data_IF_229089595292
#
_entry.id   IF_229089595292
#
_cell.length_a   1.000
_cell.length_b   1.000
_cell.length_c   1.000
_cell.angle_alpha   90.00
_cell.angle_beta   90.00
_cell.angle_gamma   90.00
#
_symmetry.space_group_name_H-M   'P 1'
#
loop_
_entity.id
_entity.type
_entity.pdbx_description
1 polymer ?
#
# COMPACT_ATOMS: atom_id res chain seq x y z
N UNK A 1 8.37 -14.09 16.54
CA UNK A 1 9.12 -13.96 15.53
C UNK A 1 7.54 -14.19 14.30
N UNK A 2 7.57 -12.53 13.52
CA UNK A 2 6.55 -13.02 12.75
C UNK A 2 7.83 -14.04 11.64
N UNK A 3 7.00 -15.11 11.29
CA UNK A 3 7.30 -16.23 10.29
C UNK A 3 6.74 -15.60 8.89
N UNK A 4 6.80 -14.12 8.84
CA UNK A 4 6.21 -13.91 7.57
C UNK A 4 7.64 -12.50 7.61
N UNK A 5 8.53 -12.67 8.44
CA UNK A 5 9.55 -11.55 8.24
C UNK A 5 10.86 -11.31 7.21
N UNK A 6 11.63 -12.91 6.90
CA UNK A 6 12.26 -12.93 5.61
C UNK A 6 11.83 -12.34 4.29
N UNK A 7 10.06 -12.77 4.16
CA UNK A 7 10.08 -12.04 2.93
C UNK A 7 9.37 -11.07 2.93
N UNK A 8 8.66 -10.05 4.20
CA UNK A 8 8.48 -8.99 4.32
C UNK A 8 10.25 -8.65 4.08
N UNK A 9 11.30 -8.69 4.48
CA UNK A 9 12.74 -7.97 4.61
C UNK A 9 12.74 -8.12 2.45
N UNK A 10 12.97 -9.48 2.28
CA UNK A 10 13.64 -9.20 0.99
C UNK A 10 12.85 -8.39 0.03
N UNK A 11 11.37 -8.09 0.04
CA UNK A 11 10.05 -7.45 -0.89
C UNK A 11 10.63 -6.26 -0.40
N UNK A 12 11.06 -5.84 0.49
CA UNK A 12 11.14 -4.51 0.51
C UNK A 12 12.65 -3.95 0.37
N UNK A 13 13.63 -4.57 -0.10
CA UNK A 13 15.12 -4.35 0.27
C UNK A 13 14.36 -4.48 -1.80
N UNK A 14 14.24 -5.59 -2.41
CA UNK A 14 14.15 -5.47 -3.45
C UNK A 14 13.25 -4.61 -4.33
N UNK A 15 12.15 -4.29 -3.67
CA UNK A 15 11.51 -2.70 -4.32
C UNK A 15 12.26 -1.29 -4.05
N UNK A 16 12.86 -1.39 -2.75
CA UNK A 16 13.47 -0.18 -2.23
C UNK A 16 15.16 -0.21 -3.40
N UNK A 17 15.57 -1.43 -3.72
CA UNK A 17 17.01 -1.26 -4.58
C UNK A 17 16.17 -1.03 -6.19
N UNK A 18 15.30 -1.77 -6.76
CA UNK A 18 14.76 -1.40 -8.51
C UNK A 18 14.08 0.28 -8.24
N UNK A 19 13.71 0.90 -7.34
CA UNK A 19 13.20 1.99 -7.17
C UNK A 19 14.29 2.78 -7.45
N UNK A 20 15.23 2.90 -6.36
CA UNK A 20 16.77 3.76 -5.93
C UNK A 20 17.74 3.67 -7.41
N UNK A 21 17.47 2.75 -8.12
CA UNK A 21 18.57 1.85 -8.99
C UNK A 21 17.25 3.14 -10.39
N UNK A 22 15.90 2.69 -10.89
CA UNK A 22 15.11 3.35 -11.89
C UNK A 22 15.75 4.99 -12.00
N UNK A 23 15.44 5.32 -10.73
CA UNK A 23 15.77 6.87 -10.32
C UNK A 23 16.76 7.29 -10.62
N UNK A 24 18.39 6.78 -10.34
CA UNK A 24 19.39 7.27 -10.47
C UNK A 24 19.69 6.90 -12.00
N UNK A 25 19.29 5.70 -12.56
CA UNK A 25 19.64 5.74 -13.94
C UNK A 25 18.39 6.94 -14.55
N UNK A 26 17.73 7.48 -14.29
CA UNK A 26 16.86 7.80 -15.20
C UNK A 26 17.69 9.42 -14.94
N UNK A 27 18.08 9.93 -13.87
CA UNK A 27 18.92 10.69 -13.31
C UNK A 27 20.66 10.83 -14.29
N UNK A 28 20.60 9.79 -14.52
CA UNK A 28 22.10 9.34 -14.95
C UNK A 28 21.82 9.95 -16.50
N UNK A 29 20.49 9.38 -17.26
CA UNK A 29 20.32 9.69 -18.74
C UNK A 29 20.27 11.32 -18.69
N UNK A 30 19.03 11.98 -17.81
CA UNK A 30 19.33 13.68 -17.93
C UNK A 30 20.54 14.25 -18.24
N UNK A 31 21.52 13.44 -17.25
CA UNK A 31 22.71 14.55 -16.72
C UNK A 31 23.77 14.39 -17.93
N UNK A 32 23.42 13.55 -18.88
CA UNK A 32 24.58 12.64 -19.93
C UNK A 32 25.30 11.28 -19.29
N UNK A 33 25.10 10.98 -18.31
CA UNK A 33 26.14 10.34 -17.88
C UNK A 33 25.75 8.72 -18.21
N UNK A 34 26.83 7.67 -17.98
CA UNK A 34 26.47 6.13 -17.85
C UNK A 34 25.13 5.66 -17.29
N UNK A 35 24.14 5.57 -17.31
CA UNK A 35 22.69 5.44 -16.66
C UNK A 35 23.24 4.59 -16.14
N UNK A 36 23.28 3.22 -17.07
CA UNK A 36 23.74 1.53 -16.11
C UNK A 36 24.73 1.93 -14.94
N UNK A 37 25.51 2.35 -15.01
CA UNK A 37 26.63 2.38 -14.04
C UNK A 37 26.29 3.12 -12.64
N UNK A 38 25.29 4.32 -12.81
CA UNK A 38 24.42 5.01 -11.82
C UNK A 38 23.56 4.10 -11.15
N UNK A 39 22.72 3.68 -12.14
CA UNK A 39 21.39 3.18 -11.74
C UNK A 39 22.21 1.91 -10.68
N UNK A 40 23.18 0.88 -11.10
CA UNK A 40 23.64 -0.65 -10.45
C UNK A 40 24.30 0.01 -9.29
N UNK A 41 25.16 1.28 -9.50
CA UNK A 41 25.63 1.35 -8.23
C UNK A 41 24.87 1.62 -7.13
N UNK A 42 23.36 2.63 -7.52
CA UNK A 42 22.46 3.18 -6.49
C UNK A 42 21.95 1.69 -6.09
N UNK A 43 21.32 1.06 -7.11
CA UNK A 43 20.69 0.10 -6.29
C UNK A 43 21.40 -1.19 -5.32
N UNK A 44 22.42 -1.28 -5.29
CA UNK A 44 23.55 -2.00 -4.78
C UNK A 44 23.96 -1.29 -3.37
N UNK A 45 23.96 -0.17 -3.22
CA UNK A 45 23.94 0.65 -2.11
C UNK A 45 22.81 1.30 -1.42
N UNK A 46 21.93 1.28 -2.08
CA UNK A 46 20.24 1.21 -1.39
C UNK A 46 19.97 0.08 -1.01
N UNK A 47 19.92 -0.79 -1.56
CA UNK A 47 19.89 -2.55 -1.13
C UNK A 47 20.89 -2.89 0.18
N UNK A 48 21.33 -2.22 -0.09
CA UNK A 48 22.22 -2.63 1.62
C UNK A 48 21.90 -1.90 2.50
N UNK A 49 21.41 -0.45 2.24
CA UNK A 49 20.65 -0.05 3.57
C UNK A 49 19.26 -0.34 3.79
N UNK A 50 18.37 -0.74 2.59
CA UNK A 50 17.20 -0.92 2.79
C UNK A 50 17.73 -2.52 3.91
N UNK A 51 18.24 -3.32 3.56
CA UNK A 51 18.59 -4.93 4.42
C UNK A 51 19.32 -4.32 5.33
N UNK A 52 19.83 -3.51 6.06
CA UNK A 52 19.97 -3.10 7.07
C UNK A 52 18.88 -2.30 7.82
N UNK A 53 17.62 -1.89 7.00
CA UNK A 53 16.83 -0.64 7.72
C UNK A 53 15.92 -1.88 7.94
N UNK A 54 15.62 -3.02 6.98
CA UNK A 54 14.42 -4.02 7.16
C UNK A 54 14.36 -5.24 8.41
N UNK A 55 15.83 -5.25 7.89
CA UNK A 55 16.25 -6.00 9.30
C UNK A 55 16.39 -5.71 10.57
N UNK A 56 16.43 -4.72 10.92
CA UNK A 56 16.79 -3.62 12.31
C UNK A 56 14.92 -3.67 12.86
N UNK A 57 14.06 -3.16 11.73
CA UNK A 57 13.09 -2.87 11.55
C UNK A 57 12.24 -4.40 12.15
N UNK A 58 12.46 -5.38 11.35
CA UNK A 58 11.35 -6.89 11.51
C UNK A 58 11.75 -7.66 12.67
N UNK A 59 13.12 -7.54 12.99
CA UNK A 59 13.93 -8.39 14.08
C UNK A 59 14.41 -7.72 15.09
N UNK A 60 14.65 -6.39 15.27
CA UNK A 60 14.69 -5.68 16.35
C UNK A 60 13.46 -5.03 16.96
N UNK A 61 13.25 -3.82 16.10
CA UNK A 61 12.05 -2.94 16.75
C UNK A 61 10.84 -3.53 16.83
N UNK A 62 10.45 -4.18 15.59
CA UNK A 62 9.07 -4.46 16.10
C UNK A 62 8.47 -5.12 16.99
N UNK A 63 9.34 -6.59 17.60
CA UNK A 63 9.12 -7.39 18.53
C UNK A 63 9.51 -6.38 19.78
N UNK A 64 10.35 -5.65 19.81
CA UNK A 64 10.52 -4.90 20.82
C UNK A 64 9.38 -3.78 21.23
N UNK A 65 8.23 -3.17 20.70
CA UNK A 65 7.86 -2.41 20.64
C UNK A 65 6.67 -2.86 20.79
N UNK A 66 6.35 -4.22 20.17
CA UNK A 66 5.32 -4.98 19.80
C UNK A 66 5.00 -5.44 22.05
N UNK A 67 6.21 -5.72 21.61
CA UNK A 67 6.72 -5.94 23.81
C UNK A 67 5.91 -4.86 24.94
N UNK A 68 7.16 -3.70 24.94
CA UNK A 68 6.72 -2.73 25.63
C UNK A 68 5.85 -1.83 25.74
N UNK A 69 5.30 -1.44 24.09
CA UNK A 69 4.37 -0.05 23.52
C UNK A 69 3.21 -0.65 24.11
N UNK A 70 2.14 0.31 24.71
CA UNK A 70 0.83 -0.22 25.37
C UNK A 70 0.01 0.50 24.29
N UNK A 71 0.48 0.84 22.69
CA UNK A 71 -0.60 1.46 22.12
C UNK A 71 -2.02 0.72 21.57
N UNK A 72 -2.71 0.87 21.17
CA UNK A 72 -3.72 -0.43 20.19
C UNK A 72 -3.27 -0.84 19.44
N UNK A 73 -2.18 -0.25 18.24
CA UNK A 73 -1.90 -0.94 17.15
C UNK A 73 -0.90 -2.16 17.87
N UNK A 74 -0.26 -2.11 18.92
CA UNK A 74 0.70 -3.07 19.05
C UNK A 74 0.22 -4.06 19.90
N UNK A 75 -0.98 -3.47 20.47
CA UNK A 75 -2.32 -4.48 21.07
C UNK A 75 -2.57 -5.56 19.64
N UNK A 76 -3.45 -5.12 18.73
CA UNK A 76 -4.06 -5.28 17.68
C UNK A 76 -3.32 -6.31 17.22
N UNK A 77 -1.89 -6.07 17.12
CA UNK A 77 -0.29 -6.83 16.53
C UNK A 77 0.25 -7.90 17.09
N UNK A 78 -0.58 -7.78 18.65
CA UNK A 78 -0.13 -9.04 19.23
C UNK A 78 -0.99 -9.96 19.14
N UNK A 79 -2.29 -9.36 19.42
CA UNK A 79 -3.93 -10.31 19.11
C UNK A 79 -3.74 -10.92 18.30
N UNK A 80 -3.52 -10.32 16.78
CA UNK A 80 -3.06 -10.83 15.74
C UNK A 80 -2.26 -12.21 15.03
N UNK A 81 -1.10 -12.35 15.97
CA UNK A 81 0.03 -13.41 16.74
C UNK A 81 -0.62 -14.24 17.44
N UNK A 82 -1.24 -14.06 18.20
CA UNK A 82 -2.33 -15.11 18.72
C UNK A 82 -2.59 -15.97 17.90
N UNK A 83 -4.07 -15.00 17.12
CA UNK A 83 -4.65 -15.81 16.07
C UNK A 83 -4.65 -16.32 15.36
N UNK A 84 -3.15 -15.83 15.11
CA UNK A 84 -2.66 -17.41 13.79
C UNK A 84 -2.39 -18.24 14.17
N UNK A 85 -1.35 -18.30 15.70
CA UNK A 85 -0.64 -19.44 16.89
C UNK A 85 -2.32 -20.36 17.06
N UNK A 86 -3.80 -19.73 17.08
CA UNK A 86 -4.67 -20.56 17.09
C UNK A 86 -5.40 -20.81 16.01
N UNK A 87 -5.12 -20.23 15.11
CA UNK A 87 -6.01 -20.43 13.95
C UNK A 87 -7.45 -20.20 13.55
N UNK A 88 -7.91 -19.13 14.91
CA UNK A 88 -9.27 -18.34 15.02
C UNK A 88 -9.03 -16.85 14.34
N UNK A 89 -9.99 -16.89 13.07
CA UNK A 89 -10.08 -15.36 12.18
C UNK A 89 -11.51 -14.56 13.24
N UNK A 90 -10.84 -13.83 14.26
CA UNK A 90 -11.91 -12.71 14.61
C UNK A 90 -12.45 -11.83 13.84
N UNK A 91 -13.23 -11.15 13.86
CA UNK A 91 -14.06 -10.06 13.23
C UNK A 91 -12.82 -8.94 13.70
N UNK A 92 -12.04 -8.46 12.86
CA UNK A 92 -11.10 -7.13 12.72
C UNK A 92 -12.01 -5.87 13.28
N UNK A 93 -11.65 -5.59 14.68
CA UNK A 93 -11.48 -4.16 15.17
C UNK A 93 -11.26 -3.02 13.90
N UNK A 94 -12.50 -2.54 13.62
CA UNK A 94 -12.12 -1.50 12.03
C UNK A 94 -10.91 -0.37 13.07
N UNK A 95 -9.80 -0.04 12.48
CA UNK A 95 -9.15 0.59 12.71
C UNK A 95 -9.28 2.30 12.32
N UNK A 96 -9.30 2.88 13.55
CA UNK A 96 -9.75 4.45 13.11
C UNK A 96 -8.63 5.05 12.32
N UNK A 97 -9.49 5.97 11.21
CA UNK A 97 -8.58 6.32 10.27
C UNK A 97 -6.82 7.49 10.19
N UNK A 98 -7.11 7.81 11.95
CA UNK A 98 -5.82 8.68 12.83
C UNK A 98 -4.83 7.82 12.97
N UNK A 99 -5.49 6.36 12.93
CA UNK A 99 -4.43 5.08 13.43
C UNK A 99 -4.11 4.39 12.43
N UNK A 100 -4.54 4.64 11.20
CA UNK A 100 -4.13 3.96 10.18
C UNK A 100 -2.84 5.15 9.30
N UNK A 101 -3.13 6.19 9.23
CA UNK A 101 -2.11 7.49 9.25
C UNK A 101 -1.05 7.00 10.20
N UNK A 102 -0.69 6.90 11.36
CA UNK A 102 0.54 6.94 12.50
C UNK A 102 0.65 5.27 12.69
N UNK A 103 0.58 4.45 11.73
CA UNK A 103 0.59 3.28 11.47
C UNK A 103 2.38 2.81 11.57
N UNK A 104 2.87 2.12 12.23
CA UNK A 104 4.53 1.79 12.09
C UNK A 104 5.38 3.46 11.63
N UNK A 105 5.06 4.59 11.91
CA UNK A 105 5.70 5.57 11.97
C UNK A 105 6.64 5.27 13.26
N UNK A 106 6.83 4.99 13.85
CA UNK A 106 7.69 4.82 15.73
C UNK A 106 8.66 3.72 14.73
N UNK A 107 8.02 2.49 14.56
CA UNK A 107 8.95 1.54 14.45
C UNK A 107 9.64 2.00 12.67
N UNK A 108 9.58 2.91 11.99
CA UNK A 108 10.58 3.32 10.81
C UNK A 108 10.93 4.26 11.61
N UNK A 109 10.93 5.36 12.25
CA UNK A 109 11.67 6.33 12.74
C UNK A 109 13.12 5.77 13.45
N UNK A 110 12.80 4.54 14.63
CA UNK A 110 13.88 4.04 15.10
C UNK A 110 14.87 2.82 14.63
N UNK A 111 13.75 2.43 13.49
CA UNK A 111 14.82 1.68 12.71
C UNK A 111 15.86 2.52 11.63
N UNK A 112 15.06 3.92 11.08
CA UNK A 112 15.78 4.62 10.54
C UNK A 112 16.98 5.10 11.01
N UNK A 113 16.71 5.81 12.54
CA UNK A 113 17.62 6.08 13.53
C UNK A 113 18.80 5.40 13.39
N UNK A 114 18.86 4.40 13.78
CA UNK A 114 19.49 2.91 14.08
C UNK A 114 20.48 2.78 12.52
N UNK A 115 19.48 2.89 11.78
CA UNK A 115 20.32 2.65 10.44
C UNK A 115 21.22 3.32 9.73
N UNK A 116 20.36 4.48 9.70
CA UNK A 116 21.91 5.53 9.57
C UNK A 116 22.60 6.50 10.06
N UNK A 117 22.19 6.24 11.64
CA UNK A 117 23.73 5.97 12.27
C UNK A 117 24.49 5.24 12.42
N UNK A 118 24.23 3.89 12.23
CA UNK A 118 25.52 3.07 11.54
C UNK A 118 26.08 3.20 10.03
N UNK A 119 25.03 3.28 9.06
CA UNK A 119 26.03 3.88 8.03
C UNK A 119 26.66 5.21 7.98
N UNK A 120 26.06 6.29 8.27
CA UNK A 120 26.94 7.48 8.40
C UNK A 120 28.14 7.07 9.32
N UNK A 121 27.91 6.20 10.66
CA UNK A 121 29.32 6.44 11.65
C UNK A 121 30.22 5.76 10.22
N UNK A 122 29.92 4.35 9.91
CA UNK A 122 31.00 3.41 8.90
C UNK A 122 31.40 4.83 7.66
N UNK A 123 30.66 5.40 7.13
CA UNK A 123 31.45 6.56 6.95
C UNK A 123 32.61 7.33 7.16
N UNK A 124 31.52 7.73 8.53
CA UNK A 124 32.50 9.46 8.89
C UNK A 124 33.05 9.03 10.41
N UNK A 125 33.07 8.41 10.56
CA UNK A 125 33.69 7.78 12.58
C UNK A 125 32.36 8.11 13.30
N UNK A 126 33.12 8.18 14.61
CA UNK A 126 32.25 8.43 15.59
C UNK A 126 31.37 9.62 15.48
N UNK A 127 32.07 10.85 14.92
CA UNK A 127 30.82 11.96 14.59
C UNK A 127 29.81 12.44 13.47
N UNK A 128 29.70 10.88 12.72
CA UNK A 128 28.39 10.59 11.97
C UNK A 128 27.10 10.30 12.57
N UNK A 129 28.21 9.80 13.57
CA UNK A 129 26.24 9.11 14.60
C UNK A 129 25.41 9.88 15.09
N UNK A 130 25.23 10.80 15.45
CA UNK A 130 24.65 11.98 15.73
C UNK A 130 23.25 12.34 14.45
N UNK A 131 24.42 13.45 13.70
CA UNK A 131 23.58 13.63 12.26
C UNK A 131 22.92 12.16 11.61
N UNK A 132 23.53 11.14 11.89
CA UNK A 132 23.05 9.76 11.12
C UNK A 132 21.84 9.52 11.83
N UNK A 133 21.45 9.43 13.12
CA UNK A 133 20.04 9.14 13.84
C UNK A 133 19.29 9.71 13.59
N UNK A 134 19.83 11.08 13.39
CA UNK A 134 18.36 12.26 13.41
C UNK A 134 17.69 12.14 11.88
N UNK A 135 19.29 12.47 11.11
CA UNK A 135 18.76 12.02 9.56
C UNK A 135 17.92 11.22 8.65
N UNK A 136 18.02 9.63 9.16
CA UNK A 136 18.16 8.60 9.28
C UNK A 136 16.29 8.69 9.70
N UNK A 137 16.29 8.58 10.73
CA UNK A 137 14.99 8.84 11.38
C UNK A 137 13.69 9.69 10.93
N UNK A 138 14.07 11.26 10.57
CA UNK A 138 13.20 12.16 9.75
C UNK A 138 12.80 11.72 8.34
N UNK A 139 14.07 11.09 7.46
CA UNK A 139 13.43 10.52 6.40
C UNK A 139 12.61 9.51 6.21
N UNK A 140 12.83 8.50 6.72
CA UNK A 140 12.29 7.17 7.08
C UNK A 140 10.66 7.25 8.04
N UNK A 141 10.99 8.58 8.57
CA UNK A 141 8.94 8.88 9.25
C UNK A 141 8.57 9.81 8.42
N UNK A 142 9.17 10.64 7.06
CA UNK A 142 8.48 10.85 6.29
C UNK A 142 7.97 10.16 5.00
N UNK A 143 9.27 9.65 4.91
CA UNK A 143 8.92 7.97 3.73
C UNK A 143 7.70 7.20 3.74
N UNK A 144 7.84 6.55 5.46
CA UNK A 144 6.59 5.85 6.10
C UNK A 144 4.63 7.02 6.27
N UNK A 145 5.03 8.02 6.27
CA UNK A 145 3.92 9.42 6.50
C UNK A 145 3.25 9.12 5.10
N UNK A 146 4.37 9.08 4.06
CA UNK A 146 3.74 9.38 2.77
C UNK A 146 3.41 7.63 2.50
N UNK A 147 3.71 6.85 2.26
CA UNK A 147 3.16 5.48 2.07
C UNK A 147 2.01 5.61 2.86
N UNK A 148 1.51 5.46 4.14
CA UNK A 148 0.40 5.76 4.99
C UNK A 148 -0.64 6.45 3.94
N UNK A 149 -0.55 7.92 3.82
CA UNK A 149 -1.17 8.38 3.08
C UNK A 149 -1.58 8.14 1.63
N UNK A 150 -1.00 7.28 0.55
CA UNK A 150 -1.07 6.97 -0.49
C UNK A 150 -2.12 5.50 -0.34
N UNK A 151 -2.16 4.52 0.78
CA UNK A 151 -2.91 3.65 1.33
C UNK A 151 -4.22 4.18 1.69
N UNK A 152 -4.28 4.97 2.33
CA UNK A 152 -5.30 6.15 2.66
C UNK A 152 -6.13 5.98 1.18
N UNK A 153 -5.23 7.25 0.51
CA UNK A 153 -5.85 7.54 -0.80
C UNK A 153 -6.66 6.37 -1.37
N UNK A 154 -5.79 5.28 -1.83
CA UNK A 154 -6.31 4.04 -2.16
C UNK A 154 -7.47 3.26 -2.03
N UNK A 155 -7.53 3.59 -0.42
CA UNK A 155 -8.84 2.73 0.41
C UNK A 155 -10.00 3.83 -0.08
N UNK A 156 -10.14 5.00 0.06
CA UNK A 156 -10.94 6.14 0.05
C UNK A 156 -10.70 5.71 -2.11
N UNK A 157 -10.04 5.65 -2.82
CA UNK A 157 -11.01 5.82 -3.80
C UNK A 157 -11.54 3.85 -3.90
N UNK A 158 -10.82 3.05 -3.49
CA UNK A 158 -11.61 1.71 -3.85
C UNK A 158 -13.18 1.55 -3.04
N UNK A 159 -12.95 2.44 -1.70
CA UNK A 159 -14.65 2.67 -1.37
C UNK A 159 -15.30 3.15 -1.87
N UNK A 160 -15.51 4.42 -2.83
CA UNK A 160 -16.04 4.87 -3.70
C UNK A 160 -16.42 4.11 -4.74
N UNK A 161 -15.71 3.98 -5.37
CA UNK A 161 -16.12 3.01 -6.95
C UNK A 161 -17.44 1.87 -6.41
N UNK A 162 -17.12 1.38 -5.10
CA UNK A 162 -17.86 -0.01 -4.37
C UNK A 162 -19.48 0.87 -3.93
N UNK A 163 -19.17 1.72 -3.13
CA UNK A 163 -20.64 2.58 -3.25
C UNK A 163 -21.77 2.95 -4.21
N UNK A 164 -20.93 3.28 -5.68
CA UNK A 164 -21.95 3.70 -6.64
C UNK A 164 -22.42 1.95 -7.40
N UNK A 165 -21.54 1.02 -6.98
CA UNK A 165 -22.08 -0.14 -7.80
C UNK A 165 -22.72 -0.84 -7.18
N UNK A 166 -23.49 -0.45 -6.01
CA UNK A 166 -24.62 -0.87 -5.23
C UNK A 166 -25.92 -0.44 -5.49
N UNK A 167 -26.28 -0.17 -7.26
CA UNK A 167 -27.76 0.41 -7.82
C UNK A 167 -28.59 -0.25 -6.39
N UNK A 168 -29.34 1.30 -6.06
CA UNK A 168 -30.78 0.85 -4.91
C UNK A 168 -32.18 -0.21 -6.03
N UNK A 169 -31.61 -1.32 -6.03
CA UNK A 169 -32.44 -2.68 -6.40
C UNK A 169 -32.86 -2.92 -5.07
N UNK A 170 -34.10 -2.37 -4.43
CA UNK A 170 -35.51 -2.97 -3.50
C UNK A 170 -35.64 -1.54 -3.27
N UNK A 171 -36.51 -0.41 -4.05
CA UNK A 171 -37.49 0.70 -3.67
C UNK A 171 -38.85 0.15 -4.83
N UNK A 172 -38.75 -0.92 -5.38
CA UNK A 172 -39.71 -1.75 -6.28
C UNK A 172 -40.77 -2.62 -5.53
N UNK A 173 -40.79 -2.58 -4.22
CA UNK A 173 -42.04 -3.83 -3.65
C UNK A 173 -42.63 -3.58 -1.82
N UNK A 174 -43.59 -2.05 -2.06
CA UNK A 174 -44.46 -2.30 -1.76
C UNK A 174 -45.49 -0.72 -1.08
N UNK A 175 -46.02 -0.69 -2.82
CA UNK A 175 -46.93 0.48 -2.62
C UNK A 175 -48.02 0.74 -1.74
N UNK A 176 -48.27 1.57 -1.39
CA UNK A 176 -49.79 2.20 -1.41
C UNK A 176 -49.99 3.46 -2.11
N UNK A 177 -51.07 4.53 -2.24
CA UNK A 177 -51.00 5.23 -3.51
C UNK A 177 -51.78 6.40 -2.85
N UNK A 178 -51.71 7.85 -2.93
CA UNK A 178 -52.64 8.33 -3.51
C UNK A 178 -52.47 10.25 -3.74
N UNK A 179 -52.80 10.93 -4.99
CA UNK A 179 -53.46 11.97 -5.36
C UNK A 179 -51.67 12.84 -5.22
N UNK A 180 -51.20 13.31 -6.89
CA UNK A 180 -51.27 14.05 -7.63
C UNK A 180 -50.77 15.80 -7.39
N UNK A 181 -50.24 15.85 -8.15
CA UNK A 181 -50.93 16.89 -9.23
C UNK A 181 -48.69 17.53 -9.55
N UNK A 182 -48.91 18.08 -11.03
CA UNK A 182 -48.12 19.34 -11.72
C UNK A 182 -46.43 18.80 -11.76
N UNK A 183 -46.23 18.53 -12.53
CA UNK A 183 -45.33 18.77 -14.05
C UNK A 183 -45.17 20.08 -14.30
N UNK A 184 -44.47 21.09 -14.75
CA UNK A 184 -43.17 20.76 -16.01
C UNK A 184 -42.06 21.30 -15.79
N UNK A 185 -41.34 20.98 -16.10
CA UNK A 185 -40.58 20.77 -17.98
C UNK A 185 -39.33 20.41 -17.75
N UNK A 186 -38.98 19.83 -18.93
CA UNK A 186 -37.07 19.56 -19.06
C UNK A 186 -35.94 20.32 -19.86
N UNK A 187 -35.65 21.26 -18.61
CA UNK A 187 -34.79 22.44 -19.24
C UNK A 187 -33.20 21.52 -20.22
N UNK A 188 -32.89 20.97 -21.10
CA UNK A 188 -31.45 20.36 -21.60
C UNK A 188 -30.23 22.26 -21.22
N UNK A 189 -29.44 21.81 -20.76
CA UNK A 189 -28.37 22.03 -20.88
C UNK A 189 -27.41 21.86 -22.08
N UNK A 190 -27.20 22.87 -23.29
CA UNK A 190 -26.62 22.69 -24.43
C UNK A 190 -25.49 22.75 -23.78
N UNK A 191 -24.11 21.75 -24.87
CA UNK A 191 -22.95 21.97 -25.21
C UNK A 191 -21.89 22.54 -24.38
N UNK A 192 -20.96 21.66 -24.56
CA UNK A 192 -19.44 22.02 -24.53
C UNK A 192 -19.01 23.39 -24.41
N UNK A 193 -18.13 23.28 -23.75
CA UNK A 193 -17.39 24.84 -23.00
C UNK A 193 -15.84 24.14 -22.58
N UNK A 194 -15.15 24.21 -23.70
CA UNK A 194 -13.92 23.97 -23.42
C UNK A 194 -12.97 24.92 -22.14
N UNK A 195 -13.13 24.16 -21.16
CA UNK A 195 -12.33 25.06 -19.91
C UNK A 195 -10.69 24.66 -19.87
N UNK A 196 -9.83 25.78 -20.89
CA UNK A 196 -8.58 25.79 -20.92
C UNK A 196 -8.17 25.99 -19.36
N UNK A 197 -7.72 24.69 -18.81
CA UNK A 197 -6.77 24.31 -17.70
C UNK A 197 -7.25 23.11 -17.28
N UNK A 198 -6.72 22.13 -18.00
CA UNK A 198 -5.96 20.56 -18.13
C UNK A 198 -4.86 20.27 -17.05
N UNK A 199 -5.35 19.85 -15.83
CA UNK A 199 -4.84 20.16 -14.27
C UNK A 199 -3.85 18.88 -14.70
N UNK A 200 -2.76 19.12 -14.77
CA UNK A 200 -1.28 18.78 -14.74
C UNK A 200 -1.88 16.48 -14.36
N UNK A 201 -2.40 16.77 -13.63
CA UNK A 201 -2.62 15.59 -12.72
C UNK A 201 -3.73 14.76 -14.18
N UNK A 202 -4.61 15.41 -14.48
CA UNK A 202 -5.04 14.74 -15.97
C UNK A 202 -4.51 13.97 -16.74
N UNK A 203 -3.16 14.88 -17.16
CA UNK A 203 -2.23 14.52 -18.29
C UNK A 203 -1.47 13.41 -17.83
N UNK A 204 -1.15 13.52 -16.36
CA UNK A 204 -0.24 12.00 -15.31
C UNK A 204 -1.03 11.24 -16.07
N UNK A 205 -2.52 11.06 -15.34
CA UNK A 205 -3.88 10.19 -15.20
C UNK A 205 -3.55 9.52 -16.71
N UNK A 206 -3.69 10.33 -17.89
CA UNK A 206 -4.19 9.79 -19.42
C UNK A 206 -2.95 8.96 -19.47
N UNK A 207 -1.81 9.49 -19.54
CA UNK A 207 -0.81 8.89 -19.44
C UNK A 207 -0.18 7.39 -18.71
N UNK A 208 -0.61 7.15 -17.93
CA UNK A 208 -0.91 5.82 -16.74
C UNK A 208 -2.39 5.08 -17.37
N UNK A 209 -3.28 5.78 -17.21
CA UNK A 209 -5.00 5.70 -17.29
C UNK A 209 -5.08 5.25 -18.87
N UNK A 210 -4.73 4.06 -19.25
CA UNK A 210 -4.91 3.79 -20.46
C UNK A 210 -6.71 3.38 -19.76
N UNK A 211 -7.93 3.80 -20.08
CA UNK A 211 -8.78 3.17 -19.58
C UNK A 211 -9.26 1.72 -19.92
N UNK A 212 -9.22 0.73 -18.89
CA UNK A 212 -9.17 -0.38 -19.69
C UNK A 212 -10.97 -0.60 -19.72
N UNK A 213 -11.02 -0.54 -21.16
CA UNK A 213 -12.55 -0.69 -21.83
C UNK A 213 -13.67 -1.66 -20.89
N UNK A 214 -14.84 -1.27 -20.31
CA UNK A 214 -15.49 -2.32 -19.40
C UNK A 214 -15.58 -3.83 -19.81
N UNK A 215 -15.63 -4.00 -20.75
CA UNK A 215 -15.42 -5.18 -21.50
C UNK A 215 -14.32 -5.58 -21.22
N UNK A 216 -13.17 -4.99 -21.58
CA UNK A 216 -12.18 -5.79 -21.16
C UNK A 216 -11.74 -6.09 -19.98
N UNK A 217 -12.34 -5.27 -18.73
CA UNK A 217 -12.40 -5.47 -17.39
C UNK A 217 -13.16 -6.46 -17.12
N UNK A 218 -14.30 -6.32 -17.66
CA UNK A 218 -15.57 -7.66 -17.59
C UNK A 218 -15.07 -9.12 -17.74
N UNK A 219 -14.23 -8.89 -18.97
CA UNK A 219 -13.33 -10.17 -19.17
C UNK A 219 -12.47 -10.85 -18.55
N UNK A 220 -11.89 -10.07 -17.53
CA UNK A 220 -11.01 -9.88 -16.66
C UNK A 220 -11.60 -10.87 -15.13
N UNK A 221 -12.75 -10.05 -14.90
CA UNK A 221 -12.79 -9.94 -13.84
C UNK A 221 -13.69 -12.22 -13.61
N UNK A 222 -14.32 -11.77 -15.37
CA UNK A 222 -15.12 -13.68 -15.48
C UNK A 222 -13.54 -14.34 -15.54
N UNK A 223 -12.68 -14.31 -16.03
CA UNK A 223 -11.24 -14.81 -16.29
C UNK A 223 -10.85 -15.30 -14.52
N UNK A 224 -10.93 -14.46 -14.17
CA UNK A 224 -10.56 -14.09 -12.37
C UNK A 224 -11.38 -15.41 -11.96
N UNK A 225 -12.58 -15.13 -12.13
CA UNK A 225 -13.67 -15.76 -11.19
C UNK A 225 -13.82 -17.38 -11.74
N UNK A 226 -13.77 -17.77 -12.68
CA UNK A 226 -13.44 -18.82 -13.47
C UNK A 226 -11.83 -19.83 -13.13
N UNK A 227 -11.11 -18.94 -12.63
CA UNK A 227 -10.06 -19.39 -12.34
C UNK A 227 -9.77 -19.81 -10.87
N UNK A 228 -10.67 -19.19 -10.03
CA UNK A 228 -11.53 -19.39 -8.89
C UNK A 228 -12.05 -20.43 -8.43
N UNK A 229 -13.00 -20.30 -9.55
CA UNK A 229 -14.07 -21.64 -9.58
C UNK A 229 -13.40 -23.32 -9.59
N UNK A 230 -12.32 -22.66 -10.71
CA UNK A 230 -11.67 -24.51 -10.91
C UNK A 230 -10.40 -24.72 -10.01
N UNK A 231 -9.68 -23.79 -9.08
CA UNK A 231 -9.45 -23.91 -7.80
C UNK A 231 -10.36 -24.33 -6.86
N UNK A 232 -11.17 -23.99 -6.76
CA UNK A 232 -12.12 -24.47 -5.90
C UNK A 232 -12.82 -25.83 -5.97
N UNK A 233 -12.94 -26.52 -6.93
CA UNK A 233 -13.34 -27.55 -7.50
C UNK A 233 -12.01 -28.80 -7.58
N UNK A 234 -10.42 -28.39 -7.72
CA UNK A 234 -9.32 -28.95 -7.50
C UNK A 234 -9.08 -29.28 -5.89
N UNK A 235 -9.43 -28.16 -5.19
CA UNK A 235 -9.35 -28.39 -3.59
C UNK A 235 -10.41 -29.35 -3.21
N UNK A 236 -11.92 -29.30 -3.86
CA UNK A 236 -12.81 -30.56 -3.23
C UNK A 236 -12.56 -31.68 -3.54
N UNK A 237 -11.88 -31.72 -5.02
CA UNK A 237 -11.42 -33.14 -4.88
C UNK A 237 -10.26 -34.07 -4.45
N UNK A 238 -9.53 -32.75 -3.89
CA UNK A 238 -8.32 -33.52 -3.11
C UNK A 238 -8.95 -33.45 -1.48
N UNK A 239 -10.14 -32.98 -1.16
CA UNK A 239 -10.80 -33.18 0.13
C UNK A 239 -11.50 -34.60 -0.08
N UNK A 240 -12.24 -34.87 -1.12
CA UNK A 240 -12.54 -36.36 -1.37
C UNK A 240 -11.69 -37.52 -1.30
N UNK A 241 -10.58 -37.44 -2.15
CA UNK A 241 -9.43 -38.44 -2.02
C UNK A 241 -8.56 -38.75 -1.30
N UNK A 242 -8.60 -37.88 -0.44
CA UNK A 242 -8.02 -37.96 0.87
C UNK A 242 -9.12 -38.64 2.47
N UNK A 243 -9.21 -40.02 2.19
CA UNK A 243 -9.87 -40.49 2.96
C UNK A 243 -9.30 -40.38 4.26
N UNK A 244 -9.60 -40.02 5.84
CA UNK A 244 -8.96 -39.83 7.24
C UNK A 244 -8.57 -41.01 7.23
#
# INVERSE_FOLDING_TARGET
>A
MDPSAPRTVGKGVATTSAVCGFLAGVYGALKGHSPVKLSFFSAVNSGIAAATFFSIREYIVGPALTLTHPGKQYQLRRENMKDFVDGISREREMLTWSDIRTSCLLDSAISGAITGGILNTWKRGRAGLVPGLGTGALMCTILQWTVNEFDIFRIAYVSRQTTEFIPATNDTAKRSPIAESSFPSPTHPTSSQPSDGESWKDRVLSVFGRQVSDEVYLKRLKTERDTYLRRIEELEREVHEKPR
#
